data_IF_535125962871
#
_entry.id   IF_535125962871
#
_cell.length_a   1.000
_cell.length_b   1.000
_cell.length_c   1.000
_cell.angle_alpha   90.00
_cell.angle_beta   90.00
_cell.angle_gamma   90.00
#
_symmetry.space_group_name_H-M   'P 1'
#
loop_
_entity.id
_entity.type
_entity.pdbx_description
1 polymer ?
#
# COMPACT_ATOMS: atom_id res chain seq x y z
N UNK A 1 -9.46 -3.97 16.82
CA UNK A 1 -8.73 -3.25 15.83
C UNK A 1 -9.11 -1.47 15.40
N UNK A 2 -10.35 -2.14 14.48
CA UNK A 2 -11.04 -0.84 14.69
C UNK A 2 -12.02 -0.67 15.40
N UNK A 3 -11.83 0.11 16.27
CA UNK A 3 -12.59 0.35 17.37
C UNK A 3 -13.86 1.86 17.17
N UNK A 4 -14.70 2.01 17.08
CA UNK A 4 -14.99 3.22 17.16
C UNK A 4 -14.70 4.04 17.35
N UNK A 5 -14.03 5.09 16.22
CA UNK A 5 -12.99 6.51 16.86
C UNK A 5 -11.44 6.33 16.42
N UNK A 6 -11.24 4.97 15.83
CA UNK A 6 -9.70 5.25 15.36
C UNK A 6 -9.67 6.36 14.40
N UNK A 7 -8.60 7.63 14.26
CA UNK A 7 -8.33 8.47 13.43
C UNK A 7 -7.41 7.60 12.15
N UNK A 8 -7.36 8.21 11.37
CA UNK A 8 -6.79 7.98 10.04
C UNK A 8 -5.36 7.81 10.26
N UNK A 9 -4.66 8.54 10.88
CA UNK A 9 -3.44 8.67 11.59
C UNK A 9 -3.10 7.88 12.35
N UNK A 10 -4.03 7.30 13.61
CA UNK A 10 -3.69 5.78 14.28
C UNK A 10 -3.85 4.64 13.21
N UNK A 11 -4.90 4.62 12.79
CA UNK A 11 -4.59 3.23 11.41
C UNK A 11 -3.56 3.42 10.75
N UNK A 12 -2.82 4.29 10.14
CA UNK A 12 -1.64 4.52 9.50
C UNK A 12 -0.08 3.68 10.37
N UNK A 13 -0.36 4.15 11.18
CA UNK A 13 0.93 3.88 12.52
C UNK A 13 0.47 2.50 12.51
N UNK A 14 -0.51 2.02 12.59
CA UNK A 14 -1.08 0.50 12.72
C UNK A 14 -0.69 -0.35 11.53
N UNK A 15 -1.19 0.33 10.56
CA UNK A 15 -0.86 -0.42 9.15
C UNK A 15 0.91 -0.48 9.21
N UNK A 16 1.50 0.72 9.22
CA UNK A 16 2.78 0.58 9.17
C UNK A 16 3.87 -0.40 9.47
N UNK A 17 3.27 -0.49 11.07
CA UNK A 17 3.34 -1.26 12.20
C UNK A 17 3.55 -3.44 11.61
N UNK A 18 2.13 -2.86 10.91
CA UNK A 18 1.62 -4.35 10.57
C UNK A 18 2.63 -5.02 9.24
N UNK A 19 3.16 -3.92 7.96
CA UNK A 19 4.15 -4.36 7.59
C UNK A 19 5.49 -4.39 7.74
N UNK A 20 5.56 -3.58 8.78
CA UNK A 20 6.88 -4.04 9.28
C UNK A 20 6.83 -5.21 10.33
N UNK A 21 6.44 -5.71 10.88
CA UNK A 21 6.60 -7.04 11.24
C UNK A 21 6.40 -8.23 10.05
N UNK A 22 6.17 -8.00 9.00
CA UNK A 22 6.30 -8.98 8.06
C UNK A 22 7.50 -9.00 7.77
N UNK A 23 8.18 -7.73 7.20
CA UNK A 23 9.24 -7.65 6.85
C UNK A 23 10.61 -8.01 7.93
N UNK A 24 10.35 -7.82 9.26
CA UNK A 24 11.33 -8.26 10.22
C UNK A 24 11.39 -10.19 9.90
N UNK A 25 9.95 -10.50 10.02
CA UNK A 25 10.24 -12.33 9.57
C UNK A 25 11.11 -12.59 8.83
N UNK A 26 10.90 -11.68 7.61
CA UNK A 26 12.22 -12.21 6.79
C UNK A 26 13.73 -12.74 7.40
N UNK A 27 14.05 -12.17 7.90
CA UNK A 27 15.32 -12.35 8.76
C UNK A 27 16.39 -11.36 7.66
N UNK A 28 15.92 -10.47 6.47
CA UNK A 28 16.59 -9.40 6.07
C UNK A 28 16.88 -7.99 5.85
N UNK A 29 18.01 -7.88 6.00
CA UNK A 29 18.16 -6.58 7.26
C UNK A 29 18.79 -5.41 6.48
N UNK A 30 18.77 -6.17 4.95
CA UNK A 30 19.00 -4.79 3.76
C UNK A 30 17.10 -4.49 3.33
N UNK A 31 16.17 -5.38 3.64
CA UNK A 31 14.90 -5.31 3.05
C UNK A 31 14.26 -4.21 4.47
N UNK A 32 14.75 -4.36 5.93
CA UNK A 32 14.16 -4.08 6.59
C UNK A 32 14.90 -2.68 6.89
N UNK A 33 15.96 -2.21 6.06
CA UNK A 33 16.39 -0.98 6.25
C UNK A 33 15.53 -0.13 5.37
N UNK A 34 15.63 -0.79 3.65
CA UNK A 34 14.95 -0.34 2.63
C UNK A 34 13.66 -0.35 3.04
N UNK A 35 12.74 -1.14 3.98
CA UNK A 35 11.45 -0.87 4.36
C UNK A 35 11.32 1.23 5.27
N UNK A 36 12.36 1.13 6.19
CA UNK A 36 12.44 1.78 7.36
C UNK A 36 12.94 3.51 6.42
N UNK A 37 13.48 3.44 5.25
CA UNK A 37 13.88 4.10 4.47
C UNK A 37 12.66 4.63 3.66
N UNK A 38 11.75 4.02 2.91
CA UNK A 38 10.52 4.12 2.73
C UNK A 38 9.55 5.03 3.23
N UNK A 39 9.71 4.91 4.65
CA UNK A 39 8.61 5.26 6.16
C UNK A 39 7.71 6.52 5.12
N UNK A 40 8.33 7.65 5.30
CA UNK A 40 7.74 8.87 4.88
C UNK A 40 7.34 8.38 3.72
N UNK A 41 7.12 7.88 2.12
CA UNK A 41 6.84 7.78 1.03
C UNK A 41 5.52 6.77 1.53
N UNK A 42 5.61 5.69 1.93
CA UNK A 42 4.46 4.46 2.36
C UNK A 42 3.43 5.87 3.32
N UNK A 43 3.63 6.51 4.25
CA UNK A 43 2.75 7.60 4.81
C UNK A 43 2.23 8.54 4.13
N UNK A 44 3.08 9.02 3.05
CA UNK A 44 2.28 9.65 2.27
C UNK A 44 1.32 9.06 1.52
N UNK A 45 1.74 8.02 0.77
CA UNK A 45 0.39 7.44 0.08
C UNK A 45 -0.93 6.76 0.72
N UNK A 46 -0.60 6.60 2.39
CA UNK A 46 -2.25 6.31 3.24
C UNK A 46 -2.76 6.90 3.18
N UNK A 47 -2.09 8.70 3.78
CA UNK A 47 -2.59 10.04 3.71
C UNK A 47 -3.44 10.26 2.31
N UNK A 48 -3.10 10.03 1.35
CA UNK A 48 -3.46 10.40 -0.34
C UNK A 48 -4.85 9.10 -0.41
N UNK A 49 -4.32 7.69 0.03
CA UNK A 49 -5.75 6.81 0.07
C UNK A 49 -6.60 7.12 0.86
N UNK A 50 -6.83 7.23 1.91
CA UNK A 50 -7.43 7.69 3.02
C UNK A 50 -8.30 8.78 2.62
N UNK A 51 -7.70 9.94 2.31
CA UNK A 51 -8.57 11.48 1.58
C UNK A 51 -9.00 11.36 0.33
N UNK A 52 -8.40 9.94 -0.41
CA UNK A 52 -9.62 9.89 -1.70
C UNK A 52 -10.96 8.91 -1.86
N UNK A 53 -10.95 8.59 -0.43
CA UNK A 53 -12.40 7.69 -0.42
C UNK A 53 -12.10 6.36 0.07
N UNK A 54 -10.68 5.77 0.13
CA UNK A 54 -10.19 4.87 0.88
C UNK A 54 -10.67 4.70 2.12
N UNK A 55 -11.13 3.13 2.16
CA UNK A 55 -11.89 2.29 3.66
C UNK A 55 -11.10 2.17 4.51
N UNK A 56 -10.61 2.59 5.75
CA UNK A 56 -10.00 1.57 6.42
C UNK A 56 -10.41 0.04 7.29
N UNK A 57 -11.86 0.35 6.82
CA UNK A 57 -12.95 -0.82 7.21
C UNK A 57 -12.14 -1.93 6.14
N UNK A 58 -12.17 -1.93 4.74
CA UNK A 58 -11.04 -2.67 4.25
C UNK A 58 -9.85 -2.71 3.88
N UNK A 59 -9.27 -2.00 4.37
CA UNK A 59 -7.67 -2.44 4.51
C UNK A 59 -7.44 -3.20 6.02
N UNK A 60 -8.74 -2.78 6.83
CA UNK A 60 -8.44 -3.80 7.52
C UNK A 60 -8.92 -5.17 7.34
N UNK A 61 -9.77 -5.59 6.65
CA UNK A 61 -10.25 -6.50 6.22
C UNK A 61 -9.17 -7.63 5.04
N UNK A 62 -8.33 -6.83 4.45
CA UNK A 62 -6.93 -7.10 3.42
C UNK A 62 -6.05 -7.57 4.17
N UNK A 63 -5.72 -6.97 5.32
CA UNK A 63 -4.66 -6.92 6.00
C UNK A 63 -5.11 -8.71 7.12
N UNK A 64 -6.60 -8.57 7.68
CA UNK A 64 -6.64 -10.02 8.55
C UNK A 64 -6.75 -11.05 7.48
N UNK A 65 -7.03 -10.91 5.94
CA UNK A 65 -6.40 -12.04 4.86
C UNK A 65 -5.04 -12.38 5.29
N UNK A 66 -4.23 -11.27 4.73
CA UNK A 66 -3.02 -11.36 4.78
C UNK A 66 -2.39 -12.29 5.80
N UNK A 67 -2.93 -11.92 7.69
CA UNK A 67 -2.56 -12.58 8.21
C UNK A 67 -2.98 -14.10 8.40
N UNK A 68 -4.27 -14.25 8.14
CA UNK A 68 -4.90 -15.87 7.88
C UNK A 68 -4.36 -16.87 6.68
N UNK A 69 -3.50 -15.60 5.89
CA UNK A 69 -2.67 -16.46 5.14
C UNK A 69 -1.57 -16.79 5.46
N UNK A 70 -0.72 -15.87 5.96
CA UNK A 70 0.40 -16.16 6.70
C UNK A 70 0.27 -17.43 7.80
N UNK A 71 -0.77 -17.65 8.58
CA UNK A 71 -0.95 -18.87 9.54
C UNK A 71 -1.51 -20.05 8.79
N UNK A 72 -1.96 -19.74 7.50
CA UNK A 72 -1.76 -21.23 6.84
C UNK A 72 -0.58 -21.99 6.30
N UNK A 73 0.29 -21.11 6.37
CA UNK A 73 1.96 -21.26 6.00
C UNK A 73 1.72 -21.81 4.48
N UNK A 74 0.33 -22.09 3.79
CA UNK A 74 0.74 -21.67 1.89
C UNK A 74 1.23 -20.45 1.20
N UNK A 75 2.31 -21.00 0.80
CA UNK A 75 3.03 -20.13 -0.09
C UNK A 75 2.12 -19.27 -1.30
N UNK A 76 1.25 -19.45 -1.84
CA UNK A 76 0.07 -19.28 -2.84
C UNK A 76 -0.71 -18.38 -2.75
N UNK A 77 -1.15 -18.54 -1.49
CA UNK A 77 -1.98 -18.23 -0.72
C UNK A 77 -1.85 -16.80 -0.02
N UNK A 78 -0.33 -16.67 0.78
CA UNK A 78 0.62 -15.56 0.60
C UNK A 78 0.75 -14.80 0.37
N UNK A 79 1.03 -14.98 -0.98
CA UNK A 79 1.52 -14.29 -2.26
C UNK A 79 0.16 -13.48 -2.45
N UNK A 80 -0.77 -14.26 -2.93
CA UNK A 80 -2.37 -13.81 -3.58
C UNK A 80 -3.06 -12.45 -2.75
N UNK A 81 -2.90 -13.08 -1.37
CA UNK A 81 -3.41 -12.12 -0.41
C UNK A 81 -2.60 -10.70 -0.12
N UNK A 82 -1.29 -11.15 -1.08
CA UNK A 82 -0.07 -9.31 -0.58
C UNK A 82 -0.89 -8.58 -2.09
N UNK A 83 -0.70 -9.67 -3.21
CA UNK A 83 -0.73 -8.70 -4.09
C UNK A 83 -1.93 -8.29 -4.33
N UNK A 84 -2.87 -9.00 -3.91
CA UNK A 84 -4.56 -8.38 -3.74
C UNK A 84 -4.25 -7.08 -3.69
N UNK A 85 -3.88 -7.16 -2.42
CA UNK A 85 -3.73 -5.85 -1.20
C UNK A 85 -2.65 -4.98 -1.97
N UNK A 86 -1.66 -5.05 -2.35
CA UNK A 86 -0.65 -3.96 -2.94
C UNK A 86 -1.82 -3.46 -4.50
N UNK A 87 -2.44 -4.15 -5.14
CA UNK A 87 -3.08 -4.03 -6.30
C UNK A 87 -4.25 -2.54 -5.86
N UNK A 88 -4.37 -2.95 -4.97
CA UNK A 88 -5.51 -1.75 -4.81
C UNK A 88 -5.25 -0.35 -4.85
N UNK A 89 -4.25 -0.44 -3.63
CA UNK A 89 -3.38 0.92 -3.67
C UNK A 89 -2.89 1.35 -4.75
N UNK A 90 -2.37 0.54 -5.76
CA UNK A 90 -2.24 0.84 -6.83
C UNK A 90 -2.68 1.57 -7.55
N UNK A 91 -4.16 1.21 -8.04
CA UNK A 91 -4.92 1.39 -8.74
C UNK A 91 -6.15 2.68 -7.92
N UNK A 92 -5.71 2.86 -6.39
CA UNK A 92 -6.77 4.50 -6.12
C UNK A 92 -4.94 5.14 -6.12
N UNK A 93 -4.33 5.08 -6.41
CA UNK A 93 -2.83 5.48 -6.56
C UNK A 93 -3.05 6.39 -8.12
N UNK A 94 -2.78 5.31 -9.20
CA UNK A 94 -3.38 5.57 -10.47
C UNK A 94 -4.21 6.29 -10.70
N UNK A 95 -6.03 6.42 -10.01
CA UNK A 95 -6.92 6.97 -10.41
C UNK A 95 -7.03 8.51 -10.18
N UNK A 96 -6.03 8.68 -8.42
CA UNK A 96 -5.86 10.11 -8.01
C UNK A 96 -4.85 10.80 -8.81
N UNK A 97 -3.36 9.85 -9.13
CA UNK A 97 -2.72 11.06 -9.80
C UNK A 97 -3.48 11.38 -11.55
N UNK A 98 -4.80 10.62 -11.89
CA UNK A 98 -4.93 10.92 -13.01
C UNK A 98 -6.04 12.09 -12.38
N UNK A 99 -6.87 12.43 -11.92
CA UNK A 99 -7.64 13.38 -11.69
C UNK A 99 -6.86 14.67 -11.20
N UNK A 100 -6.07 14.43 -10.46
CA UNK A 100 -5.13 15.71 -10.02
C UNK A 100 -4.01 16.12 -10.93
N UNK A 101 -3.24 15.69 -11.96
CA UNK A 101 -2.43 16.09 -12.79
C UNK A 101 -2.72 16.42 -14.13
N UNK A 102 -3.93 15.32 -14.78
CA UNK A 102 -4.33 15.69 -15.75
C UNK A 102 -2.97 15.45 -16.94
N UNK A 103 -2.22 14.36 -16.25
CA UNK A 103 -0.64 14.18 -16.66
C UNK A 103 -1.05 12.82 -17.55
N UNK A 104 -0.38 12.78 -18.59
CA UNK A 104 -0.30 11.46 -19.72
C UNK A 104 0.77 11.01 -19.41
N UNK A 105 1.47 9.63 -19.09
CA UNK A 105 2.53 9.13 -19.53
C UNK A 105 2.70 8.46 -21.54
N UNK A 106 3.22 8.98 -21.83
CA UNK A 106 3.22 8.82 -23.69
C UNK A 106 4.89 7.92 -23.81
N UNK A 107 4.21 6.39 -23.52
CA UNK A 107 5.11 5.46 -24.26
C UNK A 107 5.23 5.18 -25.89
N UNK A 108 6.26 5.79 -26.42
CA UNK A 108 7.31 5.83 -27.89
C UNK A 108 8.12 4.52 -27.67
N UNK A 109 7.45 3.17 -28.16
CA UNK A 109 8.79 2.44 -28.78
C UNK A 109 9.92 2.04 -27.83
N UNK A 110 10.45 2.91 -26.51
CA UNK A 110 11.70 2.22 -25.53
C UNK A 110 11.46 3.13 -24.51
N UNK A 111 10.91 4.58 -24.86
CA UNK A 111 10.76 5.42 -23.99
C UNK A 111 9.42 5.86 -23.58
N UNK A 112 9.33 6.08 -21.83
CA UNK A 112 8.37 6.46 -21.51
C UNK A 112 8.25 8.14 -20.88
N UNK A 113 7.51 9.43 -21.81
CA UNK A 113 8.02 10.62 -20.80
C UNK A 113 6.15 11.17 -20.76
N UNK A 114 6.72 11.69 -19.48
CA UNK A 114 5.56 12.51 -18.79
C UNK A 114 5.39 13.69 -19.46
N UNK A 115 3.99 13.85 -19.75
CA UNK A 115 3.48 14.84 -20.52
C UNK A 115 2.43 15.60 -19.41
N UNK A 116 2.58 16.51 -18.98
CA UNK A 116 1.94 17.44 -18.07
C UNK A 116 0.66 18.20 -19.17
N UNK A 117 -0.40 17.25 -19.34
CA UNK A 117 -1.38 18.63 -20.46
C UNK A 117 -1.70 19.79 -18.95
N UNK A 118 -1.87 20.75 -19.96
CA UNK A 118 -2.60 22.02 -19.24
C UNK A 118 -4.09 22.13 -19.26
#
# INVERSE_FOLDING_TARGET
MTQKGTTSHEFMEMDFNFHLAIVKYSNNSQMLSLFNDMRNRVDRIGVKTFSSGGSILNAYNEHLEIYEAIKSGKRGEIYRAIEGHLDKYRDVLNKSWYENTKAVWICTNSDCFFVKTV
#
